data_IF_784499972566
#
_entry.id   IF_784499972566
#
_cell.length_a   1.000
_cell.length_b   1.000
_cell.length_c   1.000
_cell.angle_alpha   90.00
_cell.angle_beta   90.00
_cell.angle_gamma   90.00
#
_symmetry.space_group_name_H-M   'P 1'
#
loop_
_entity.id
_entity.type
_entity.pdbx_description
1 polymer ?
2 non-polymer ?
3 water ?
#
# COMPACT_ATOMS: atom_id res chain seq x y z
N UNK A 113 5.53 -1.25 -19.02
CA UNK A 113 6.18 -0.03 -18.54
C UNK A 113 6.03 0.15 -17.02
N UNK A 114 6.82 1.10 -16.45
CA UNK A 114 6.79 1.35 -15.02
C UNK A 114 5.42 1.85 -14.64
N UNK A 115 4.93 2.94 -15.26
CA UNK A 115 3.64 3.52 -14.88
C UNK A 115 2.44 2.61 -15.12
N UNK A 116 2.49 1.80 -16.18
CA UNK A 116 1.37 0.88 -16.45
C UNK A 116 1.22 -0.10 -15.27
N UNK A 117 2.34 -0.70 -14.85
CA UNK A 117 2.35 -1.64 -13.73
C UNK A 117 1.91 -0.94 -12.43
N UNK A 118 2.39 0.31 -12.20
CA UNK A 118 1.99 0.99 -10.98
C UNK A 118 0.49 1.28 -10.90
N UNK A 119 -0.13 1.62 -12.06
CA UNK A 119 -1.58 1.90 -12.07
C UNK A 119 -2.34 0.59 -11.81
N UNK A 120 -1.92 -0.49 -12.46
CA UNK A 120 -2.57 -1.78 -12.17
C UNK A 120 -2.39 -2.17 -10.70
N UNK A 121 -1.21 -1.88 -10.11
CA UNK A 121 -1.02 -2.30 -8.74
C UNK A 121 -1.82 -1.40 -7.79
N UNK A 122 -1.95 -0.10 -8.10
CA UNK A 122 -2.71 0.80 -7.23
C UNK A 122 -4.19 0.37 -7.26
N UNK A 123 -4.67 -0.09 -8.42
CA UNK A 123 -6.05 -0.56 -8.46
C UNK A 123 -6.20 -1.90 -7.76
N UNK A 124 -5.43 -2.92 -8.19
CA UNK A 124 -5.57 -4.26 -7.60
C UNK A 124 -5.27 -4.28 -6.09
N UNK A 125 -4.22 -3.55 -5.68
CA UNK A 125 -3.76 -3.60 -4.30
C UNK A 125 -4.41 -2.62 -3.34
N UNK A 126 -5.19 -1.67 -3.87
CA UNK A 126 -5.75 -0.64 -2.99
C UNK A 126 -7.17 -0.27 -3.37
N UNK A 127 -7.36 0.38 -4.52
CA UNK A 127 -8.68 0.87 -4.88
C UNK A 127 -9.74 -0.22 -4.92
N UNK A 128 -9.42 -1.38 -5.52
CA UNK A 128 -10.38 -2.52 -5.62
C UNK A 128 -10.89 -2.95 -4.23
N UNK A 129 -10.07 -2.76 -3.20
CA UNK A 129 -10.32 -3.21 -1.83
C UNK A 129 -11.05 -2.18 -0.98
N UNK A 130 -10.81 -0.87 -1.25
CA UNK A 130 -11.47 0.17 -0.45
C UNK A 130 -12.70 0.78 -1.12
N UNK A 131 -12.71 0.93 -2.46
CA UNK A 131 -13.81 1.65 -3.10
C UNK A 131 -15.20 0.97 -2.96
N UNK A 132 -15.34 -0.39 -2.95
CA UNK A 132 -16.69 -0.99 -2.73
C UNK A 132 -17.25 -0.75 -1.31
N UNK A 133 -16.40 -0.37 -0.34
CA UNK A 133 -16.80 -0.12 1.06
C UNK A 133 -16.89 1.37 1.44
N UNK A 134 -16.47 2.26 0.53
CA UNK A 134 -16.39 3.69 0.82
C UNK A 134 -17.74 4.36 1.05
N UNK A 135 -18.71 4.10 0.17
CA UNK A 135 -20.06 4.70 0.26
C UNK A 135 -20.65 4.55 1.64
N UNK A 136 -20.61 3.32 2.22
CA UNK A 136 -21.14 3.03 3.55
C UNK A 136 -20.41 3.79 4.63
N UNK A 137 -19.07 3.96 4.51
CA UNK A 137 -18.30 4.70 5.51
C UNK A 137 -18.70 6.19 5.51
N UNK A 138 -18.91 6.74 4.31
CA UNK A 138 -19.25 8.16 4.19
C UNK A 138 -20.66 8.40 4.76
N UNK A 139 -21.60 7.50 4.43
CA UNK A 139 -22.98 7.54 4.90
C UNK A 139 -23.01 7.47 6.43
N UNK A 140 -22.25 6.52 7.04
CA UNK A 140 -22.15 6.36 8.50
C UNK A 140 -21.65 7.66 9.11
N UNK A 141 -20.59 8.24 8.51
CA UNK A 141 -20.06 9.49 8.99
C UNK A 141 -21.12 10.59 8.95
N UNK A 142 -21.81 10.74 7.81
CA UNK A 142 -22.82 11.78 7.61
C UNK A 142 -24.03 11.63 8.51
N UNK A 143 -24.45 10.38 8.80
CA UNK A 143 -25.60 10.07 9.66
C UNK A 143 -25.32 10.44 11.10
N UNK A 144 -24.04 10.31 11.49
CA UNK A 144 -23.59 10.70 12.81
C UNK A 144 -23.63 12.24 12.95
N UNK A 145 -23.32 12.96 11.85
CA UNK A 145 -23.31 14.42 11.85
C UNK A 145 -24.54 14.97 11.12
N UNK A 151 -22.70 20.68 6.62
CA UNK A 151 -23.12 19.97 5.41
C UNK A 151 -22.44 18.61 5.27
N UNK A 152 -23.13 17.68 4.59
CA UNK A 152 -22.69 16.31 4.36
C UNK A 152 -21.38 16.24 3.58
N UNK A 153 -20.51 15.29 3.97
CA UNK A 153 -19.27 14.95 3.26
C UNK A 153 -19.72 14.40 1.92
N UNK A 154 -19.12 14.85 0.83
CA UNK A 154 -19.49 14.35 -0.50
C UNK A 154 -19.07 12.89 -0.65
N UNK A 155 -19.74 12.19 -1.56
CA UNK A 155 -19.39 10.82 -1.82
C UNK A 155 -18.11 10.83 -2.67
N UNK A 156 -17.50 9.65 -2.81
CA UNK A 156 -16.31 9.41 -3.67
C UNK A 156 -14.98 9.82 -3.08
N UNK A 157 -13.96 9.02 -3.37
CA UNK A 157 -12.59 9.34 -2.98
C UNK A 157 -12.02 10.23 -4.07
N UNK A 158 -11.57 11.43 -3.70
CA UNK A 158 -10.96 12.38 -4.61
C UNK A 158 -9.46 12.11 -4.59
N UNK A 159 -8.96 11.57 -5.74
CA UNK A 159 -7.58 11.16 -5.84
C UNK A 159 -6.75 12.20 -6.56
N UNK A 160 -5.81 12.80 -5.83
CA UNK A 160 -4.94 13.82 -6.39
C UNK A 160 -3.83 13.17 -7.19
N UNK A 161 -3.65 13.67 -8.43
CA UNK A 161 -2.71 13.16 -9.40
C UNK A 161 -1.85 14.29 -9.96
N UNK A 162 -0.94 14.83 -9.09
CA UNK A 162 -0.02 15.89 -9.57
C UNK A 162 0.96 15.29 -10.58
N UNK A 163 0.89 15.79 -11.83
CA UNK A 163 1.77 15.27 -12.89
C UNK A 163 3.26 15.53 -12.61
N UNK A 164 3.58 16.51 -11.70
CA UNK A 164 4.99 16.72 -11.34
C UNK A 164 5.47 15.68 -10.32
N UNK A 165 4.55 14.77 -9.87
CA UNK A 165 4.87 13.69 -8.94
C UNK A 165 5.29 14.17 -7.53
N UNK A 166 4.94 15.42 -7.20
CA UNK A 166 5.16 15.97 -5.87
C UNK A 166 4.03 15.54 -4.97
N UNK A 167 4.33 14.67 -4.01
CA UNK A 167 3.35 14.12 -3.08
C UNK A 167 3.73 14.57 -1.66
N UNK A 168 3.14 15.68 -1.18
CA UNK A 168 3.43 16.09 0.21
C UNK A 168 2.54 15.28 1.16
N UNK A 169 2.91 15.18 2.43
CA UNK A 169 2.08 14.40 3.35
C UNK A 169 0.96 15.19 3.98
N UNK A 170 1.14 16.52 4.07
CA UNK A 170 0.14 17.42 4.67
C UNK A 170 -0.48 18.28 3.57
N UNK A 171 -1.81 18.22 3.42
CA UNK A 171 -2.58 18.95 2.40
C UNK A 171 -2.75 20.44 2.68
N UNK A 172 -2.94 20.83 3.96
CA UNK A 172 -3.11 22.25 4.34
C UNK A 172 -1.85 23.06 3.98
N UNK A 173 -0.71 22.35 3.89
CA UNK A 173 0.56 22.92 3.50
C UNK A 173 0.56 23.27 2.00
N UNK A 174 0.01 22.38 1.14
CA UNK A 174 -0.07 22.55 -0.32
C UNK A 174 -1.02 23.71 -0.67
N UNK A 175 -2.11 23.85 0.09
CA UNK A 175 -3.10 24.92 -0.06
C UNK A 175 -3.77 25.16 1.30
N UNK A 176 -3.66 26.38 1.88
CA UNK A 176 -4.35 26.65 3.17
C UNK A 176 -5.88 26.59 3.06
N UNK A 177 -6.42 26.72 1.82
CA UNK A 177 -7.87 26.61 1.58
C UNK A 177 -8.36 25.14 1.66
N UNK A 178 -7.44 24.18 1.95
CA UNK A 178 -7.79 22.77 2.17
C UNK A 178 -7.49 22.54 3.65
N UNK A 179 -8.53 22.34 4.43
CA UNK A 179 -8.39 22.21 5.87
C UNK A 179 -8.87 20.85 6.35
N UNK A 180 -8.03 20.15 7.13
CA UNK A 180 -8.40 18.85 7.67
C UNK A 180 -9.59 18.99 8.63
N UNK A 181 -10.64 18.21 8.38
CA UNK A 181 -11.83 18.21 9.21
C UNK A 181 -11.80 17.03 10.17
N UNK A 182 -11.73 15.78 9.63
CA UNK A 182 -11.80 14.59 10.48
C UNK A 182 -11.31 13.39 9.70
N UNK A 183 -11.09 12.26 10.39
CA UNK A 183 -10.74 10.99 9.77
C UNK A 183 -12.06 10.28 9.59
N UNK A 184 -12.23 9.63 8.45
CA UNK A 184 -13.41 8.85 8.17
C UNK A 184 -13.31 7.58 9.09
N UNK A 185 -14.39 6.94 9.58
CA UNK A 185 -14.18 5.71 10.39
C UNK A 185 -13.35 4.70 9.57
N UNK A 186 -12.33 4.10 10.19
CA UNK A 186 -11.43 3.16 9.48
C UNK A 186 -12.10 1.90 8.96
N UNK A 187 -11.52 1.33 7.87
CA UNK A 187 -11.96 0.07 7.30
C UNK A 187 -10.85 -0.92 7.71
N UNK A 188 -11.23 -2.14 8.14
CA UNK A 188 -10.23 -3.18 8.46
C UNK A 188 -10.58 -4.41 7.64
N UNK A 189 -9.54 -5.16 7.21
CA UNK A 189 -9.73 -6.40 6.47
C UNK A 189 -8.47 -7.22 6.62
N UNK A 190 -8.61 -8.55 6.63
CA UNK A 190 -7.43 -9.40 6.67
C UNK A 190 -6.85 -9.34 5.26
N UNK A 191 -5.58 -8.99 5.17
CA UNK A 191 -4.94 -8.79 3.87
C UNK A 191 -3.54 -9.35 3.86
N UNK A 192 -3.31 -10.38 3.03
CA UNK A 192 -1.97 -10.93 2.80
C UNK A 192 -1.20 -11.29 4.09
N UNK A 193 -1.93 -11.83 5.05
CA UNK A 193 -1.33 -12.22 6.32
C UNK A 193 -1.35 -11.14 7.39
N UNK A 194 -1.76 -9.91 7.02
CA UNK A 194 -1.91 -8.84 7.99
C UNK A 194 -3.35 -8.94 8.49
N UNK A 195 -3.53 -9.37 9.77
CA UNK A 195 -4.88 -9.44 10.32
C UNK A 195 -5.33 -7.99 10.57
N UNK A 196 -6.58 -7.67 10.23
CA UNK A 196 -7.19 -6.35 10.41
C UNK A 196 -6.28 -5.23 9.87
N UNK A 197 -5.79 -5.41 8.63
CA UNK A 197 -5.02 -4.39 7.94
C UNK A 197 -5.97 -3.15 7.95
N UNK A 198 -5.45 -1.97 8.32
CA UNK A 198 -6.31 -0.79 8.48
C UNK A 198 -6.20 0.15 7.29
N UNK A 199 -7.36 0.54 6.74
CA UNK A 199 -7.47 1.54 5.67
C UNK A 199 -8.04 2.81 6.29
N UNK A 200 -7.19 3.81 6.47
CA UNK A 200 -7.59 5.10 7.02
C UNK A 200 -7.76 6.08 5.86
N UNK A 201 -8.74 7.00 5.93
CA UNK A 201 -8.87 8.04 4.91
C UNK A 201 -9.29 9.32 5.64
N UNK A 202 -8.91 10.47 5.09
CA UNK A 202 -9.15 11.78 5.70
C UNK A 202 -10.12 12.65 4.94
N UNK A 203 -10.93 13.42 5.71
CA UNK A 203 -11.96 14.33 5.20
C UNK A 203 -11.43 15.75 5.35
N UNK A 204 -11.57 16.53 4.28
CA UNK A 204 -11.12 17.91 4.21
C UNK A 204 -12.25 18.85 3.82
N UNK A 205 -12.16 20.08 4.36
CA UNK A 205 -13.05 21.18 3.95
C UNK A 205 -12.29 21.96 2.89
N UNK A 206 -13.00 22.46 1.87
CA UNK A 206 -12.42 23.27 0.79
C UNK A 206 -13.03 24.65 0.94
N UNK A 207 -12.18 25.65 1.17
CA UNK A 207 -12.61 27.04 1.37
C UNK A 207 -12.45 27.86 0.12
N UNK A 208 -13.33 28.84 -0.06
CA UNK A 208 -13.27 29.74 -1.19
C UNK A 208 -13.72 31.09 -0.62
N UNK A 209 -12.81 32.07 -0.67
CA UNK A 209 -13.01 33.43 -0.14
C UNK A 209 -13.59 33.41 1.30
N UNK A 210 -12.98 32.58 2.15
CA UNK A 210 -13.30 32.44 3.56
C UNK A 210 -14.53 31.58 3.87
N UNK A 211 -15.20 31.08 2.84
CA UNK A 211 -16.38 30.28 3.05
C UNK A 211 -16.17 28.81 2.71
N UNK A 212 -16.82 27.90 3.45
CA UNK A 212 -16.75 26.46 3.11
C UNK A 212 -17.56 26.22 1.84
N UNK A 213 -16.87 25.70 0.79
CA UNK A 213 -17.45 25.46 -0.52
C UNK A 213 -17.64 23.97 -0.84
N UNK A 214 -17.03 23.11 -0.03
CA UNK A 214 -17.14 21.67 -0.22
C UNK A 214 -16.43 20.90 0.87
N UNK A 215 -16.80 19.64 1.05
CA UNK A 215 -16.20 18.74 2.03
C UNK A 215 -16.05 17.37 1.36
N UNK A 216 -14.82 16.84 1.29
CA UNK A 216 -14.65 15.54 0.61
C UNK A 216 -13.52 14.73 1.22
N UNK A 217 -13.46 13.44 0.85
CA UNK A 217 -12.41 12.50 1.23
C UNK A 217 -11.34 12.67 0.14
N UNK A 218 -10.11 12.97 0.55
CA UNK A 218 -9.07 13.36 -0.35
C UNK A 218 -7.73 12.79 0.02
N UNK A 219 -6.94 12.36 -1.01
CA UNK A 219 -5.56 11.93 -0.78
C UNK A 219 -4.85 11.87 -2.12
N UNK A 220 -3.50 11.81 -2.05
CA UNK A 220 -2.71 11.67 -3.25
C UNK A 220 -2.56 10.19 -3.62
N UNK A 221 -2.40 9.92 -4.92
CA UNK A 221 -2.08 8.56 -5.41
C UNK A 221 -0.57 8.35 -5.14
N UNK A 222 -0.25 7.59 -4.07
CA UNK A 222 1.12 7.41 -3.62
C UNK A 222 2.07 6.80 -4.69
N UNK A 223 1.64 6.01 -5.69
CA UNK A 223 2.63 5.54 -6.70
C UNK A 223 3.29 6.72 -7.48
N UNK A 224 2.66 7.92 -7.52
CA UNK A 224 3.33 9.03 -8.23
C UNK A 224 4.62 9.39 -7.47
N UNK A 225 4.65 9.19 -6.12
CA UNK A 225 5.87 9.44 -5.37
C UNK A 225 6.95 8.42 -5.77
N UNK A 226 6.54 7.16 -6.12
CA UNK A 226 7.52 6.21 -6.55
C UNK A 226 8.23 6.73 -7.79
N UNK A 227 7.48 7.32 -8.74
CA UNK A 227 8.07 7.86 -9.96
C UNK A 227 9.05 9.00 -9.60
N UNK A 228 8.68 9.84 -8.64
CA UNK A 228 9.58 10.90 -8.21
C UNK A 228 10.85 10.29 -7.64
N UNK A 229 10.72 9.33 -6.70
CA UNK A 229 11.93 8.75 -6.09
C UNK A 229 12.80 8.04 -7.14
N UNK A 230 12.17 7.27 -8.06
CA UNK A 230 12.94 6.59 -9.08
C UNK A 230 13.75 7.57 -9.93
N UNK A 231 13.21 8.78 -10.21
CA UNK A 231 13.92 9.75 -11.01
C UNK A 231 15.07 10.39 -10.22
N UNK A 232 15.08 10.24 -8.88
CA UNK A 232 16.16 10.78 -8.06
C UNK A 232 17.32 9.80 -7.85
N UNK A 233 17.02 8.49 -7.78
CA UNK A 233 18.03 7.47 -7.46
C UNK A 233 18.63 6.86 -8.67
N UNK A 234 19.95 6.91 -8.80
CA UNK A 234 20.63 6.37 -9.97
C UNK A 234 20.33 4.92 -10.22
N UNK A 235 20.24 4.11 -9.17
CA UNK A 235 20.02 2.66 -9.33
C UNK A 235 18.68 2.29 -9.95
N UNK A 236 17.73 3.25 -9.98
CA UNK A 236 16.42 2.93 -10.57
C UNK A 236 16.44 2.92 -12.08
N UNK A 237 17.49 3.50 -12.70
CA UNK A 237 17.58 3.62 -14.15
C UNK A 237 16.40 4.31 -14.78
N UNK A 238 15.94 5.38 -14.14
CA UNK A 238 14.74 6.11 -14.56
C UNK A 238 15.11 7.57 -14.61
N UNK A 239 14.99 8.20 -15.79
CA UNK A 239 15.38 9.60 -15.87
C UNK A 239 14.28 10.58 -15.53
N UNK A 240 14.66 11.75 -15.01
CA UNK A 240 13.72 12.85 -14.78
C UNK A 240 13.05 13.22 -16.11
N UNK A 241 13.78 13.06 -17.24
CA UNK A 241 13.23 13.48 -18.53
C UNK A 241 12.06 12.61 -18.98
N UNK A 242 11.94 11.39 -18.42
CA UNK A 242 10.84 10.49 -18.74
C UNK A 242 9.74 10.51 -17.67
N UNK A 243 9.92 11.28 -16.61
CA UNK A 243 8.95 11.22 -15.52
C UNK A 243 7.56 11.75 -15.86
N UNK A 244 7.47 12.92 -16.52
CA UNK A 244 6.15 13.47 -16.85
C UNK A 244 5.34 12.51 -17.77
N UNK A 245 6.00 11.90 -18.78
CA UNK A 245 5.31 10.97 -19.67
C UNK A 245 4.78 9.78 -18.85
N UNK A 246 5.60 9.30 -17.91
CA UNK A 246 5.18 8.18 -17.05
C UNK A 246 4.05 8.60 -16.12
N UNK A 247 4.08 9.83 -15.56
CA UNK A 247 2.98 10.30 -14.71
C UNK A 247 1.67 10.32 -15.52
N UNK A 248 1.73 10.86 -16.77
CA UNK A 248 0.53 10.89 -17.60
C UNK A 248 0.03 9.48 -17.87
N UNK A 249 0.97 8.54 -18.17
CA UNK A 249 0.60 7.17 -18.45
C UNK A 249 -0.01 6.50 -17.19
N UNK A 250 0.50 6.83 -16.00
CA UNK A 250 -0.12 6.28 -14.79
C UNK A 250 -1.61 6.69 -14.72
N UNK A 251 -1.87 7.99 -14.95
CA UNK A 251 -3.24 8.52 -14.88
C UNK A 251 -4.12 7.89 -15.95
N UNK A 252 -3.60 7.81 -17.19
CA UNK A 252 -4.39 7.25 -18.29
C UNK A 252 -4.74 5.78 -18.04
N UNK A 253 -3.75 5.00 -17.57
CA UNK A 253 -3.97 3.57 -17.31
C UNK A 253 -5.00 3.42 -16.20
N UNK A 254 -4.91 4.25 -15.13
CA UNK A 254 -5.88 4.17 -14.06
C UNK A 254 -7.30 4.51 -14.58
N UNK A 255 -7.42 5.53 -15.44
CA UNK A 255 -8.72 5.88 -16.03
C UNK A 255 -9.24 4.68 -16.85
N UNK A 256 -8.36 4.05 -17.67
CA UNK A 256 -8.72 2.87 -18.48
C UNK A 256 -9.22 1.70 -17.63
N UNK A 257 -8.54 1.40 -16.51
CA UNK A 257 -8.95 0.30 -15.65
C UNK A 257 -10.30 0.59 -15.02
N UNK A 258 -10.47 1.83 -14.50
CA UNK A 258 -11.72 2.20 -13.83
C UNK A 258 -12.90 2.18 -14.77
N UNK A 259 -12.69 2.41 -16.07
CA UNK A 259 -13.79 2.36 -17.05
C UNK A 259 -14.41 0.94 -17.16
N UNK A 260 -13.71 -0.09 -16.64
CA UNK A 260 -14.18 -1.48 -16.64
C UNK A 260 -14.53 -1.99 -15.25
N UNK A 261 -14.51 -1.11 -14.23
CA UNK A 261 -14.83 -1.46 -12.84
C UNK A 261 -15.88 -0.43 -12.38
N UNK A 262 -17.18 -0.63 -12.74
CA UNK A 262 -18.21 0.39 -12.45
C UNK A 262 -18.35 0.86 -11.00
N UNK A 263 -18.36 -0.08 -10.03
CA UNK A 263 -18.47 0.25 -8.61
C UNK A 263 -17.28 1.12 -8.17
N UNK A 264 -16.04 0.79 -8.63
CA UNK A 264 -14.87 1.60 -8.30
C UNK A 264 -14.90 2.98 -8.98
N UNK A 265 -15.23 3.00 -10.29
CA UNK A 265 -15.33 4.24 -11.05
C UNK A 265 -16.29 5.25 -10.38
N UNK A 266 -17.47 4.77 -9.93
CA UNK A 266 -18.45 5.66 -9.31
C UNK A 266 -18.09 6.08 -7.89
N UNK A 267 -17.07 5.44 -7.28
CA UNK A 267 -16.66 5.76 -5.92
C UNK A 267 -15.37 6.54 -5.83
N UNK A 268 -14.90 7.06 -6.95
CA UNK A 268 -13.70 7.90 -6.96
C UNK A 268 -13.70 8.89 -8.08
N UNK A 269 -12.88 9.93 -7.96
CA UNK A 269 -12.73 10.94 -9.00
C UNK A 269 -11.24 11.23 -9.12
N UNK A 270 -10.72 11.15 -10.35
CA UNK A 270 -9.30 11.37 -10.62
C UNK A 270 -9.06 12.84 -10.90
N UNK A 271 -8.19 13.46 -10.08
CA UNK A 271 -7.87 14.89 -10.20
C UNK A 271 -6.41 15.05 -10.64
N UNK A 272 -6.22 15.08 -11.97
CA UNK A 272 -4.88 15.24 -12.57
C UNK A 272 -4.63 16.70 -12.89
N UNK A 273 -3.39 17.18 -12.62
CA UNK A 273 -3.06 18.58 -12.86
C UNK A 273 -1.57 18.80 -12.95
N UNK A 274 -1.21 19.88 -13.67
CA UNK A 274 0.16 20.39 -13.78
C UNK A 274 0.16 21.81 -13.24
N UNK A 275 1.17 22.16 -12.45
CA UNK A 275 1.34 23.52 -11.93
C UNK A 275 2.30 24.28 -12.85
N UNK A 276 2.03 25.57 -13.15
CA UNK A 276 2.98 26.33 -14.00
C UNK A 276 4.32 26.64 -13.32
N UNK A 282 -0.87 28.70 -8.29
CA UNK A 282 -1.79 27.58 -8.50
C UNK A 282 -2.66 27.37 -7.27
N UNK A 283 -3.95 27.05 -7.47
CA UNK A 283 -4.85 26.77 -6.34
C UNK A 283 -5.34 25.33 -6.42
N UNK A 284 -4.81 24.48 -5.52
CA UNK A 284 -5.22 23.07 -5.45
C UNK A 284 -6.70 22.97 -5.02
N UNK A 285 -7.15 23.82 -4.08
CA UNK A 285 -8.58 23.80 -3.67
C UNK A 285 -9.49 24.13 -4.86
N UNK A 286 -9.11 25.08 -5.74
CA UNK A 286 -9.92 25.39 -6.92
C UNK A 286 -9.96 24.23 -7.89
N UNK A 287 -8.85 23.49 -7.98
CA UNK A 287 -8.78 22.30 -8.83
C UNK A 287 -9.79 21.24 -8.34
N UNK A 288 -9.79 20.97 -7.02
CA UNK A 288 -10.70 19.99 -6.41
C UNK A 288 -12.16 20.47 -6.55
N UNK A 289 -12.39 21.75 -6.24
CA UNK A 289 -13.76 22.32 -6.31
C UNK A 289 -14.35 22.26 -7.69
N UNK A 290 -13.55 22.45 -8.74
CA UNK A 290 -14.05 22.36 -10.11
C UNK A 290 -14.59 20.96 -10.36
N UNK A 291 -13.90 19.91 -9.86
CA UNK A 291 -14.36 18.53 -10.00
C UNK A 291 -15.57 18.27 -9.13
N UNK A 292 -15.57 18.76 -7.88
CA UNK A 292 -16.69 18.60 -6.95
C UNK A 292 -17.97 19.23 -7.50
N UNK A 293 -17.85 20.42 -8.13
CA UNK A 293 -18.95 21.15 -8.73
C UNK A 293 -19.53 20.51 -10.01
N UNK A 294 -18.82 19.55 -10.66
CA UNK A 294 -19.36 18.85 -11.85
C UNK A 294 -20.13 17.59 -11.40
N UNK A 295 -20.61 17.59 -10.15
CA UNK A 295 -21.35 16.51 -9.46
C UNK A 295 -20.52 15.24 -9.32
N UNK B 113 9.68 -1.75 -17.08
CA UNK B 113 9.47 -3.12 -16.60
C UNK B 113 8.47 -3.08 -15.46
N UNK B 114 7.44 -3.97 -15.54
CA UNK B 114 6.41 -4.01 -14.51
C UNK B 114 7.02 -4.37 -13.16
N UNK B 115 7.68 -5.53 -13.06
CA UNK B 115 8.20 -5.94 -11.75
C UNK B 115 9.28 -5.02 -11.17
N UNK B 116 10.10 -4.40 -12.04
CA UNK B 116 11.15 -3.49 -11.53
C UNK B 116 10.44 -2.30 -10.84
N UNK B 117 9.44 -1.70 -11.51
CA UNK B 117 8.71 -0.59 -10.92
C UNK B 117 7.95 -1.00 -9.66
N UNK B 118 7.38 -2.24 -9.64
CA UNK B 118 6.65 -2.66 -8.46
C UNK B 118 7.57 -2.84 -7.23
N UNK B 119 8.81 -3.34 -7.46
CA UNK B 119 9.78 -3.51 -6.35
C UNK B 119 10.17 -2.12 -5.83
N UNK B 120 10.46 -1.18 -6.75
CA UNK B 120 10.75 0.19 -6.29
C UNK B 120 9.59 0.78 -5.54
N UNK B 121 8.35 0.52 -5.99
CA UNK B 121 7.22 1.12 -5.31
C UNK B 121 6.97 0.47 -3.94
N UNK B 122 7.20 -0.85 -3.82
CA UNK B 122 6.99 -1.53 -2.55
C UNK B 122 8.02 -1.01 -1.53
N UNK B 123 9.24 -0.73 -2.02
CA UNK B 123 10.24 -0.16 -1.09
C UNK B 123 9.91 1.29 -0.76
N UNK B 124 9.79 2.16 -1.78
CA UNK B 124 9.55 3.58 -1.52
C UNK B 124 8.24 3.83 -0.77
N UNK B 125 7.17 3.13 -1.16
CA UNK B 125 5.84 3.38 -0.62
C UNK B 125 5.46 2.63 0.63
N UNK B 126 6.31 1.67 1.04
CA UNK B 126 5.96 0.86 2.21
C UNK B 126 7.15 0.54 3.08
N UNK B 127 8.09 -0.27 2.58
CA UNK B 127 9.20 -0.74 3.45
C UNK B 127 10.02 0.40 4.00
N UNK B 128 10.34 1.41 3.18
CA UNK B 128 11.15 2.59 3.62
C UNK B 128 10.48 3.30 4.81
N UNK B 129 9.15 3.23 4.92
CA UNK B 129 8.32 3.93 5.89
C UNK B 129 8.11 3.12 7.17
N UNK B 130 8.06 1.78 7.04
CA UNK B 130 7.81 0.94 8.22
C UNK B 130 9.06 0.34 8.82
N UNK B 131 10.07 -0.03 8.02
CA UNK B 131 11.24 -0.76 8.55
C UNK B 131 12.03 0.06 9.58
N UNK B 132 12.26 1.40 9.43
CA UNK B 132 13.00 2.14 10.47
C UNK B 132 12.27 2.22 11.82
N UNK B 133 10.97 1.93 11.87
CA UNK B 133 10.17 1.96 13.10
C UNK B 133 9.83 0.56 13.67
N UNK B 134 10.17 -0.50 12.93
CA UNK B 134 9.80 -1.87 13.30
C UNK B 134 10.47 -2.36 14.58
N UNK B 135 11.79 -2.17 14.69
CA UNK B 135 12.57 -2.64 15.85
C UNK B 135 11.93 -2.21 17.18
N UNK B 136 11.55 -0.92 17.28
CA UNK B 136 10.93 -0.36 18.48
C UNK B 136 9.58 -0.99 18.76
N UNK B 137 8.78 -1.28 17.71
CA UNK B 137 7.47 -1.90 17.90
C UNK B 137 7.60 -3.32 18.43
N UNK B 138 8.58 -4.07 17.90
CA UNK B 138 8.79 -5.46 18.33
C UNK B 138 9.24 -5.48 19.79
N UNK B 139 10.18 -4.59 20.15
CA UNK B 139 10.72 -4.43 21.51
C UNK B 139 9.61 -4.07 22.49
N UNK B 140 8.72 -3.12 22.13
CA UNK B 140 7.56 -2.71 22.93
C UNK B 140 6.64 -3.90 23.13
N UNK B 141 6.36 -4.67 22.05
CA UNK B 141 5.54 -5.86 22.18
C UNK B 141 6.18 -6.85 23.17
N UNK B 142 7.47 -7.14 23.02
CA UNK B 142 8.20 -8.09 23.86
C UNK B 142 8.25 -7.67 25.34
N UNK B 143 8.40 -6.36 25.59
CA UNK B 143 8.48 -5.80 26.94
C UNK B 143 7.12 -5.72 27.64
N UNK B 144 6.05 -5.26 26.92
CA UNK B 144 4.75 -4.94 27.53
C UNK B 144 3.51 -5.72 27.03
N UNK B 145 3.55 -6.38 25.87
CA UNK B 145 2.35 -7.03 25.35
C UNK B 145 2.45 -8.57 25.19
N UNK B 146 3.68 -9.06 25.00
CA UNK B 146 3.95 -10.49 24.84
C UNK B 146 3.56 -11.22 26.12
N UNK B 147 2.99 -12.43 25.98
CA UNK B 147 2.65 -13.28 27.12
C UNK B 147 3.96 -13.41 27.92
N UNK B 148 3.88 -13.18 29.23
CA UNK B 148 5.04 -13.15 30.12
C UNK B 148 5.91 -14.40 30.04
N UNK B 149 5.29 -15.54 29.75
CA UNK B 149 6.00 -16.82 29.75
C UNK B 149 6.53 -17.27 28.41
N UNK B 150 6.16 -16.54 27.36
CA UNK B 150 6.54 -16.96 26.02
C UNK B 150 7.88 -16.35 25.62
N UNK B 151 8.50 -16.96 24.60
CA UNK B 151 9.77 -16.45 24.10
C UNK B 151 9.53 -15.17 23.34
N UNK B 152 10.55 -14.32 23.25
CA UNK B 152 10.50 -13.04 22.54
C UNK B 152 10.24 -13.23 21.05
N UNK B 153 9.39 -12.35 20.48
CA UNK B 153 9.11 -12.27 19.03
C UNK B 153 10.46 -11.88 18.40
N UNK B 154 10.85 -12.59 17.33
CA UNK B 154 12.10 -12.29 16.65
C UNK B 154 12.03 -10.91 15.99
N UNK B 155 13.19 -10.30 15.81
CA UNK B 155 13.28 -9.03 15.09
C UNK B 155 13.05 -9.34 13.60
N UNK B 156 12.89 -8.27 12.80
CA UNK B 156 12.76 -8.28 11.33
C UNK B 156 11.40 -8.69 10.80
N UNK B 157 11.00 -8.03 9.69
CA UNK B 157 9.76 -8.38 9.03
C UNK B 157 10.11 -9.49 8.05
N UNK B 158 9.42 -10.63 8.15
CA UNK B 158 9.65 -11.75 7.26
C UNK B 158 8.69 -11.60 6.10
N UNK B 159 9.24 -11.38 4.89
CA UNK B 159 8.40 -11.09 3.72
C UNK B 159 8.31 -12.30 2.82
N UNK B 160 7.10 -12.82 2.67
CA UNK B 160 6.83 -14.00 1.83
C UNK B 160 6.75 -13.59 0.40
N UNK B 161 7.53 -14.29 -0.43
CA UNK B 161 7.67 -14.02 -1.87
C UNK B 161 7.43 -15.32 -2.67
N UNK B 162 6.14 -15.77 -2.68
CA UNK B 162 5.80 -16.96 -3.48
C UNK B 162 5.97 -16.64 -4.97
N UNK B 163 6.90 -17.35 -5.64
CA UNK B 163 7.14 -17.11 -7.06
C UNK B 163 5.94 -17.48 -7.93
N UNK B 164 4.96 -18.26 -7.42
CA UNK B 164 3.73 -18.52 -8.17
C UNK B 164 2.75 -17.35 -8.08
N UNK B 165 3.10 -16.29 -7.29
CA UNK B 165 2.28 -15.09 -7.13
C UNK B 165 0.92 -15.32 -6.46
N UNK B 166 0.78 -16.45 -5.77
CA UNK B 166 -0.41 -16.75 -4.99
C UNK B 166 -0.30 -16.10 -3.63
N UNK B 167 -1.16 -15.10 -3.39
CA UNK B 167 -1.16 -14.34 -2.15
C UNK B 167 -2.49 -14.55 -1.43
N UNK B 168 -2.57 -15.55 -0.51
CA UNK B 168 -3.82 -15.73 0.24
C UNK B 168 -3.87 -14.70 1.37
N UNK B 169 -5.07 -14.43 1.90
CA UNK B 169 -5.15 -13.44 2.99
C UNK B 169 -4.92 -14.01 4.38
N UNK B 170 -5.22 -15.31 4.53
CA UNK B 170 -5.07 -16.04 5.79
C UNK B 170 -3.91 -17.02 5.67
N UNK B 171 -2.88 -16.82 6.50
CA UNK B 171 -1.68 -17.65 6.54
C UNK B 171 -1.88 -19.06 7.14
N UNK B 172 -2.78 -19.21 8.13
CA UNK B 172 -3.06 -20.51 8.77
C UNK B 172 -3.68 -21.52 7.78
N UNK B 173 -4.25 -20.99 6.67
CA UNK B 173 -4.84 -21.75 5.57
C UNK B 173 -3.75 -22.30 4.65
N UNK B 174 -2.69 -21.50 4.42
CA UNK B 174 -1.55 -21.90 3.59
C UNK B 174 -0.75 -23.02 4.27
N UNK B 175 -0.63 -22.94 5.61
CA UNK B 175 0.05 -23.93 6.45
C UNK B 175 -0.55 -23.87 7.86
N UNK B 176 -1.17 -24.99 8.37
CA UNK B 176 -1.69 -24.97 9.75
C UNK B 176 -0.60 -24.81 10.81
N UNK B 177 0.68 -25.11 10.46
CA UNK B 177 1.81 -24.92 11.36
C UNK B 177 2.18 -23.44 11.53
N UNK B 178 1.44 -22.52 10.88
CA UNK B 178 1.61 -21.07 11.03
C UNK B 178 0.35 -20.61 11.75
N UNK B 179 0.49 -20.21 13.02
CA UNK B 179 -0.63 -19.82 13.84
C UNK B 179 -0.52 -18.37 14.30
N UNK B 180 -1.59 -17.60 14.07
CA UNK B 180 -1.66 -16.19 14.47
C UNK B 180 -1.55 -16.05 15.98
N UNK B 181 -0.61 -15.20 16.45
CA UNK B 181 -0.36 -14.94 17.87
C UNK B 181 -0.96 -13.61 18.31
N UNK B 182 -0.59 -12.50 17.64
CA UNK B 182 -1.07 -11.18 17.99
C UNK B 182 -0.72 -10.17 16.92
N UNK B 183 -1.37 -9.00 16.98
CA UNK B 183 -1.02 -7.87 16.11
C UNK B 183 0.00 -7.05 16.90
N UNK B 184 1.06 -6.55 16.23
CA UNK B 184 2.10 -5.69 16.82
C UNK B 184 1.41 -4.34 17.21
N UNK B 185 1.95 -3.46 18.08
CA UNK B 185 1.29 -2.15 18.26
C UNK B 185 1.30 -1.49 16.87
N UNK B 186 0.22 -0.81 16.48
CA UNK B 186 0.17 -0.15 15.17
C UNK B 186 1.12 1.04 15.08
N UNK B 187 1.58 1.36 13.86
CA UNK B 187 2.41 2.52 13.58
C UNK B 187 1.45 3.46 12.85
N UNK B 188 1.52 4.75 13.15
CA UNK B 188 0.71 5.74 12.45
C UNK B 188 1.65 6.82 11.93
N UNK B 189 1.32 7.39 10.76
CA UNK B 189 2.10 8.49 10.20
C UNK B 189 1.22 9.23 9.23
N UNK B 190 1.39 10.56 9.12
CA UNK B 190 0.65 11.31 8.10
C UNK B 190 1.28 10.91 6.78
N UNK B 191 0.45 10.48 5.83
CA UNK B 191 1.00 10.00 4.57
C UNK B 191 0.10 10.43 3.40
N UNK B 192 0.63 11.29 2.52
CA UNK B 192 -0.04 11.67 1.30
C UNK B 192 -1.49 12.20 1.52
N UNK B 193 -1.67 12.96 2.60
CA UNK B 193 -2.99 13.51 2.90
C UNK B 193 -3.84 12.64 3.81
N UNK B 194 -3.40 11.42 4.08
CA UNK B 194 -4.08 10.54 5.03
C UNK B 194 -3.48 10.84 6.39
N UNK B 195 -4.26 11.52 7.26
CA UNK B 195 -3.76 11.80 8.60
C UNK B 195 -3.74 10.48 9.40
N UNK B 196 -2.65 10.21 10.13
CA UNK B 196 -2.46 9.00 10.95
C UNK B 196 -2.80 7.73 10.14
N UNK B 197 -2.23 7.64 8.92
CA UNK B 197 -2.34 6.44 8.09
C UNK B 197 -1.81 5.29 9.01
N UNK B 198 -2.54 4.18 9.08
CA UNK B 198 -2.18 3.10 10.02
C UNK B 198 -1.48 1.95 9.32
N UNK B 199 -0.32 1.54 9.87
CA UNK B 199 0.45 0.38 9.42
C UNK B 199 0.27 -0.67 10.51
N UNK B 200 -0.46 -1.72 10.19
CA UNK B 200 -0.65 -2.85 11.11
C UNK B 200 0.22 -4.02 10.61
N UNK B 201 0.78 -4.84 11.52
CA UNK B 201 1.54 -6.04 11.12
C UNK B 201 1.23 -7.13 12.13
N UNK B 202 1.24 -8.39 11.69
CA UNK B 202 0.86 -9.56 12.48
C UNK B 202 2.00 -10.48 12.84
N UNK B 203 1.91 -11.07 14.07
CA UNK B 203 2.90 -11.97 14.64
C UNK B 203 2.31 -13.36 14.58
N UNK B 204 3.16 -14.29 14.16
CA UNK B 204 2.80 -15.69 14.01
C UNK B 204 3.76 -16.58 14.74
N UNK B 205 3.22 -17.69 15.24
CA UNK B 205 3.99 -18.76 15.85
C UNK B 205 4.16 -19.82 14.76
N UNK B 206 5.36 -20.38 14.65
CA UNK B 206 5.68 -21.43 13.68
C UNK B 206 5.86 -22.71 14.48
N UNK B 207 5.05 -23.70 14.16
CA UNK B 207 5.05 -24.99 14.86
C UNK B 207 5.80 -26.05 14.12
N UNK B 208 6.45 -26.93 14.89
CA UNK B 208 7.24 -28.03 14.37
C UNK B 208 7.05 -29.19 15.33
N UNK B 209 6.39 -30.26 14.83
CA UNK B 209 6.06 -31.47 15.61
C UNK B 209 5.17 -31.15 16.84
N UNK B 210 4.20 -30.24 16.62
CA UNK B 210 3.25 -29.78 17.63
C UNK B 210 3.78 -28.76 18.64
N UNK B 211 5.07 -28.41 18.55
CA UNK B 211 5.68 -27.45 19.47
C UNK B 211 6.08 -26.15 18.78
N UNK B 212 6.07 -25.04 19.52
CA UNK B 212 6.48 -23.74 18.99
C UNK B 212 7.97 -23.72 18.74
N UNK B 213 8.36 -23.47 17.47
CA UNK B 213 9.75 -23.45 17.03
C UNK B 213 10.27 -22.04 16.72
N UNK B 214 9.35 -21.10 16.57
CA UNK B 214 9.71 -19.71 16.27
C UNK B 214 8.50 -18.80 16.31
N UNK B 215 8.74 -17.50 16.47
CA UNK B 215 7.69 -16.50 16.50
C UNK B 215 8.22 -15.27 15.75
N UNK B 216 7.51 -14.82 14.73
CA UNK B 216 8.00 -13.70 13.93
C UNK B 216 6.84 -12.90 13.32
N UNK B 217 7.19 -11.70 12.81
CA UNK B 217 6.28 -10.80 12.10
C UNK B 217 6.36 -11.27 10.61
N UNK B 218 5.21 -11.57 10.04
CA UNK B 218 5.15 -12.20 8.75
C UNK B 218 4.00 -11.69 7.88
N UNK B 219 4.31 -11.48 6.57
CA UNK B 219 3.25 -11.13 5.62
C UNK B 219 3.74 -11.38 4.21
N UNK B 220 2.81 -11.39 3.24
CA UNK B 220 3.18 -11.52 1.84
C UNK B 220 3.49 -10.15 1.24
N UNK B 221 4.39 -10.12 0.24
CA UNK B 221 4.64 -8.89 -0.56
C UNK B 221 3.43 -8.76 -1.53
N UNK B 222 2.50 -7.88 -1.20
CA UNK B 222 1.27 -7.72 -1.97
C UNK B 222 1.46 -7.39 -3.49
N UNK B 223 2.55 -6.75 -3.95
CA UNK B 223 2.68 -6.52 -5.41
C UNK B 223 2.73 -7.86 -6.19
N UNK B 224 3.10 -8.99 -5.56
CA UNK B 224 3.09 -10.27 -6.32
C UNK B 224 1.65 -10.59 -6.74
N UNK B 225 0.65 -10.16 -5.95
CA UNK B 225 -0.76 -10.38 -6.37
C UNK B 225 -1.08 -9.53 -7.60
N UNK B 226 -0.46 -8.32 -7.71
CA UNK B 226 -0.70 -7.53 -8.89
C UNK B 226 -0.21 -8.32 -10.14
N UNK B 227 0.94 -9.00 -10.04
CA UNK B 227 1.46 -9.75 -11.19
C UNK B 227 0.44 -10.84 -11.54
N UNK B 228 -0.09 -11.52 -10.50
CA UNK B 228 -1.11 -12.56 -10.75
C UNK B 228 -2.32 -11.96 -11.46
N UNK B 229 -2.86 -10.86 -10.94
CA UNK B 229 -4.05 -10.28 -11.57
C UNK B 229 -3.77 -9.84 -12.99
N UNK B 230 -2.62 -9.18 -13.23
CA UNK B 230 -2.29 -8.71 -14.57
C UNK B 230 -2.23 -9.87 -15.58
N UNK B 231 -1.73 -11.02 -15.15
CA UNK B 231 -1.57 -12.23 -15.98
C UNK B 231 -2.96 -12.80 -16.32
N UNK B 232 -4.02 -12.41 -15.56
CA UNK B 232 -5.41 -12.88 -15.77
C UNK B 232 -6.23 -11.96 -16.65
N UNK B 233 -6.03 -10.63 -16.56
CA UNK B 233 -6.84 -9.65 -17.27
C UNK B 233 -6.30 -9.29 -18.62
N UNK B 234 -7.14 -9.44 -19.66
CA UNK B 234 -6.71 -9.13 -21.02
C UNK B 234 -6.17 -7.73 -21.20
N UNK B 235 -6.80 -6.74 -20.53
CA UNK B 235 -6.43 -5.34 -20.69
C UNK B 235 -5.07 -4.99 -20.09
N UNK B 236 -4.52 -5.90 -19.25
CA UNK B 236 -3.25 -5.61 -18.60
C UNK B 236 -2.07 -5.81 -19.54
N UNK B 237 -2.31 -6.41 -20.72
CA UNK B 237 -1.25 -6.68 -21.71
C UNK B 237 -0.05 -7.33 -21.05
N UNK B 238 -0.29 -8.37 -20.27
CA UNK B 238 0.73 -9.08 -19.50
C UNK B 238 0.37 -10.53 -19.72
N UNK B 239 1.18 -11.26 -20.50
CA UNK B 239 0.83 -12.64 -20.84
C UNK B 239 0.88 -13.57 -19.63
N UNK B 240 0.00 -14.55 -19.62
CA UNK B 240 -0.06 -15.55 -18.54
C UNK B 240 1.30 -16.18 -18.19
N UNK B 241 2.08 -16.52 -19.23
CA UNK B 241 3.35 -17.20 -19.04
C UNK B 241 4.49 -16.29 -18.58
N UNK B 242 4.23 -14.96 -18.44
CA UNK B 242 5.25 -14.01 -18.00
C UNK B 242 5.37 -13.91 -16.49
N UNK B 243 4.43 -14.50 -15.74
CA UNK B 243 4.35 -14.39 -14.27
C UNK B 243 5.62 -14.74 -13.52
N UNK B 244 6.16 -15.93 -13.80
CA UNK B 244 7.33 -16.40 -13.06
C UNK B 244 8.55 -15.49 -13.26
N UNK B 245 8.83 -15.10 -14.50
CA UNK B 245 9.98 -14.23 -14.80
C UNK B 245 9.84 -12.90 -14.09
N UNK B 246 8.62 -12.34 -14.11
CA UNK B 246 8.36 -11.08 -13.40
C UNK B 246 8.46 -11.24 -11.91
N UNK B 247 7.98 -12.35 -11.34
CA UNK B 247 8.08 -12.60 -9.91
C UNK B 247 9.55 -12.65 -9.50
N UNK B 248 10.38 -13.38 -10.30
CA UNK B 248 11.81 -13.44 -9.98
C UNK B 248 12.43 -12.05 -10.06
N UNK B 249 12.07 -11.25 -11.08
CA UNK B 249 12.59 -9.89 -11.23
C UNK B 249 12.15 -9.01 -10.07
N UNK B 250 10.91 -9.17 -9.59
CA UNK B 250 10.48 -8.40 -8.43
C UNK B 250 11.39 -8.68 -7.22
N UNK B 251 11.64 -9.97 -6.95
CA UNK B 251 12.47 -10.39 -5.82
C UNK B 251 13.90 -9.88 -5.99
N UNK B 252 14.48 -10.05 -7.19
CA UNK B 252 15.87 -9.60 -7.42
C UNK B 252 16.01 -8.10 -7.22
N UNK B 253 15.07 -7.33 -7.80
CA UNK B 253 15.11 -5.87 -7.68
C UNK B 253 14.98 -5.47 -6.23
N UNK B 254 14.07 -6.10 -5.47
CA UNK B 254 13.92 -5.77 -4.07
C UNK B 254 15.20 -6.08 -3.28
N UNK B 255 15.83 -7.23 -3.58
CA UNK B 255 17.12 -7.56 -2.92
C UNK B 255 18.15 -6.47 -3.27
N UNK B 256 18.24 -6.04 -4.55
CA UNK B 256 19.18 -4.99 -5.01
C UNK B 256 18.95 -3.68 -4.27
N UNK B 257 17.68 -3.26 -4.12
CA UNK B 257 17.37 -2.00 -3.42
C UNK B 257 17.79 -2.08 -1.95
N UNK B 258 17.42 -3.19 -1.29
CA UNK B 258 17.73 -3.35 0.13
C UNK B 258 19.22 -3.38 0.40
N UNK B 259 20.02 -3.85 -0.56
CA UNK B 259 21.49 -3.88 -0.40
C UNK B 259 22.09 -2.45 -0.25
N UNK B 260 21.32 -1.41 -0.60
CA UNK B 260 21.72 0.00 -0.47
C UNK B 260 20.98 0.75 0.62
N UNK B 261 20.13 0.05 1.42
CA UNK B 261 19.35 0.64 2.51
C UNK B 261 19.65 -0.21 3.76
N UNK B 262 20.79 0.06 4.45
CA UNK B 262 21.23 -0.80 5.57
C UNK B 262 20.23 -1.06 6.70
N UNK B 263 19.57 0.00 7.22
CA UNK B 263 18.58 -0.12 8.30
C UNK B 263 17.43 -1.01 7.86
N UNK B 264 16.93 -0.80 6.62
CA UNK B 264 15.86 -1.60 6.05
C UNK B 264 16.30 -3.05 5.84
N UNK B 265 17.45 -3.28 5.19
CA UNK B 265 18.00 -4.62 4.95
C UNK B 265 18.08 -5.43 6.25
N UNK B 266 18.55 -4.82 7.35
CA UNK B 266 18.62 -5.51 8.64
C UNK B 266 17.28 -5.62 9.38
N UNK B 267 16.22 -4.97 8.86
CA UNK B 267 14.92 -5.04 9.51
C UNK B 267 13.95 -5.92 8.74
N UNK B 268 14.44 -6.66 7.73
CA UNK B 268 13.57 -7.58 6.98
C UNK B 268 14.34 -8.76 6.43
N UNK B 269 13.61 -9.80 6.07
CA UNK B 269 14.21 -10.98 5.46
C UNK B 269 13.28 -11.39 4.34
N UNK B 270 13.85 -11.60 3.15
CA UNK B 270 13.07 -12.00 1.96
C UNK B 270 13.00 -13.50 1.86
N UNK B 271 11.77 -14.05 1.81
CA UNK B 271 11.55 -15.51 1.76
C UNK B 271 10.93 -15.86 0.41
N UNK B 272 11.78 -16.09 -0.59
CA UNK B 272 11.34 -16.42 -1.95
C UNK B 272 11.30 -17.94 -2.12
N UNK B 273 10.23 -18.45 -2.74
CA UNK B 273 10.09 -19.92 -2.89
C UNK B 273 9.17 -20.29 -4.02
N UNK B 274 9.40 -21.50 -4.54
CA UNK B 274 8.58 -22.17 -5.54
C UNK B 274 8.13 -23.50 -4.92
N UNK B 275 6.87 -23.86 -5.12
CA UNK B 275 6.30 -25.12 -4.64
C UNK B 275 6.42 -26.17 -5.77
N UNK B 276 6.77 -27.45 -5.47
CA UNK B 276 6.88 -28.47 -6.53
C UNK B 276 5.58 -28.77 -7.27
N UNK B 281 3.78 -31.91 -1.72
CA UNK B 281 3.69 -31.46 -0.33
C UNK B 281 4.77 -30.42 0.00
N UNK B 282 4.34 -29.20 0.27
CA UNK B 282 5.26 -28.11 0.61
C UNK B 282 4.93 -27.60 2.00
N UNK B 283 5.96 -27.26 2.78
CA UNK B 283 5.77 -26.70 4.11
C UNK B 283 6.26 -25.26 4.18
N UNK B 284 5.31 -24.31 4.21
CA UNK B 284 5.63 -22.88 4.30
C UNK B 284 6.29 -22.58 5.66
N UNK B 285 5.81 -23.23 6.75
CA UNK B 285 6.45 -23.02 8.07
C UNK B 285 7.92 -23.46 8.05
N UNK B 286 8.25 -24.59 7.37
CA UNK B 286 9.64 -25.02 7.27
C UNK B 286 10.48 -24.05 6.47
N UNK B 287 9.88 -23.43 5.45
CA UNK B 287 10.56 -22.41 4.64
C UNK B 287 10.92 -21.21 5.52
N UNK B 288 9.97 -20.73 6.33
CA UNK B 288 10.19 -19.57 7.22
C UNK B 288 11.20 -19.93 8.30
N UNK B 289 11.03 -21.13 8.92
CA UNK B 289 11.93 -21.58 9.98
C UNK B 289 13.36 -21.69 9.55
N UNK B 290 13.61 -22.14 8.31
CA UNK B 290 14.97 -22.25 7.79
C UNK B 290 15.63 -20.88 7.78
N UNK B 291 14.88 -19.82 7.38
CA UNK B 291 15.40 -18.46 7.39
C UNK B 291 15.57 -17.94 8.81
N UNK B 292 14.57 -18.15 9.68
CA UNK B 292 14.61 -17.72 11.09
C UNK B 292 15.85 -18.31 11.77
N UNK B 293 16.12 -19.62 11.55
CA UNK B 293 17.24 -20.37 12.14
C UNK B 293 18.64 -19.95 11.64
N UNK B 294 18.76 -19.24 10.49
CA UNK B 294 20.07 -18.76 10.00
C UNK B 294 20.38 -17.40 10.61
#
# INVERSE_FOLDING_TARGET
>A
MAHHHHHHGSDSEVNQEAKPEVKPEVKPETHINLKVSDGSSEIFFKIKKTTPLRRLMEAFAKRQGKEMDSLTFLYDGIEIQADQTPEDLDMEDNDIIEAHREQIGGENLYFQSVAHGLAWSYYIGYLRLILPELQARIRTYNQHYNNLLRGAVSQRLYILLPLDCGVPDNLSMADPNIRFLDKLPQQTADRAGIKDRVYSNSIYELLENGQRAGTCVLEYATPLQTLFAMSQYSQAGFSREDRLEQAKLFCQTLEDILADAPESQNNCRLIAYQEPADDSSFSLSQEVLRHLRQEEKEEV
>B
MAHHHHHHGSDSEVNQEAKPEVKPEVKPETHINLKVSDGSSEIFFKIKKTTPLRRLMEAFAKRQGKEMDSLTFLYDGIEIQADQTPEDLDMEDNDIIEAHREQIGGENLYFQSVAHGLAWSYYIGYLRLILPELQARIRTYNQHYNNLLRGAVSQRLYILLPLDCGVPDNLSMADPNIRFLDKLPQQTADRAGIKDRVYSNSIYELLENGQRAGTCVLEYATPLQTLFAMSQYSQAGFSREDRLEQAKLFCQTLEDILADAPESQNNCRLIAYQEPADDSSFSLSQEVLRHLRQEEKEEV
#
